data_IF_656498542022
#
_entry.id   IF_656498542022
#
_cell.length_a   1.000
_cell.length_b   1.000
_cell.length_c   1.000
_cell.angle_alpha   90.00
_cell.angle_beta   90.00
_cell.angle_gamma   90.00
#
_symmetry.space_group_name_H-M   'P 1'
#
loop_
_entity.id
_entity.type
_entity.pdbx_description
1 polymer ?
#
# COMPACT_ATOMS: atom_id res chain seq x y z
N UNK A 1 9.54 15.80 1.51
CA UNK A 1 9.59 14.78 0.02
C UNK A 1 9.55 13.51 0.28
N UNK A 2 10.60 12.91 0.74
CA UNK A 2 10.87 11.20 1.06
C UNK A 2 10.42 11.13 2.06
N UNK A 3 10.11 12.38 3.19
CA UNK A 3 9.44 11.28 4.71
C UNK A 3 8.39 10.83 4.24
N UNK A 4 7.78 12.09 4.03
CA UNK A 4 6.03 11.48 3.73
C UNK A 4 5.41 10.25 3.04
N UNK A 5 6.47 10.46 1.80
CA UNK A 5 6.21 8.69 1.08
C UNK A 5 7.05 7.78 1.73
N UNK A 6 7.97 7.84 2.72
CA UNK A 6 8.25 6.66 3.43
C UNK A 6 7.47 6.35 4.52
N UNK A 7 6.04 7.06 5.25
CA UNK A 7 5.40 7.03 5.99
C UNK A 7 4.58 6.47 5.78
N UNK A 8 4.23 7.27 4.44
CA UNK A 8 2.74 6.10 3.53
C UNK A 8 2.66 4.90 3.30
N UNK A 9 4.31 4.47 2.97
CA UNK A 9 4.27 3.41 2.50
C UNK A 9 4.90 2.13 3.95
N UNK A 10 5.14 3.36 5.19
CA UNK A 10 5.05 2.08 6.39
C UNK A 10 3.86 1.67 6.72
N UNK A 11 3.36 3.13 6.80
CA UNK A 11 1.75 3.13 7.39
C UNK A 11 0.85 1.98 6.05
N UNK A 12 1.12 1.60 4.86
CA UNK A 12 0.45 0.57 4.31
C UNK A 12 0.79 -0.51 4.07
N UNK A 13 1.82 -0.44 4.97
CA UNK A 13 2.84 -2.43 5.19
C UNK A 13 2.18 -3.00 6.08
N UNK A 14 2.28 -1.58 7.32
CA UNK A 14 1.65 -2.27 8.51
C UNK A 14 -0.04 -2.42 8.59
N UNK A 15 -1.13 -1.40 8.17
CA UNK A 15 -2.53 -2.30 7.36
C UNK A 15 -2.61 -3.56 6.77
N UNK A 16 -1.25 -3.53 6.09
CA UNK A 16 -1.27 -4.68 5.07
C UNK A 16 -1.18 -6.03 6.47
N UNK A 17 -0.14 -5.60 6.90
CA UNK A 17 0.18 -7.09 8.15
C UNK A 17 -1.10 -6.95 8.69
N UNK A 18 -1.68 -5.68 9.68
CA UNK A 18 -2.56 -6.38 10.30
C UNK A 18 -3.89 -6.98 9.69
N UNK A 19 -4.25 -6.50 8.27
CA UNK A 19 -5.08 -7.14 7.44
C UNK A 19 -4.43 -9.11 7.18
N UNK A 20 -3.83 -9.38 7.00
CA UNK A 20 -3.10 -10.61 7.04
C UNK A 20 -3.68 -11.30 8.66
N UNK A 21 -3.28 -10.65 10.01
CA UNK A 21 -3.19 -10.93 11.10
C UNK A 21 -5.12 -10.97 11.71
N UNK A 22 -5.59 -10.32 11.23
CA UNK A 22 -6.92 -10.14 11.72
C UNK A 22 -8.15 -10.97 10.49
N UNK A 23 -7.05 -12.01 9.81
CA UNK A 23 -8.27 -12.76 8.58
C UNK A 23 -8.92 -13.96 9.49
N UNK A 24 -9.85 -14.18 9.27
CA UNK A 24 -10.67 -14.96 10.18
C UNK A 24 -11.81 -14.09 11.39
N UNK A 25 -11.26 -13.24 11.37
CA UNK A 25 -11.80 -12.37 12.55
C UNK A 25 -13.32 -11.81 12.42
N UNK A 26 -14.01 -11.24 12.95
CA UNK A 26 -14.73 -9.92 12.54
C UNK A 26 -13.92 -8.76 12.24
N UNK A 27 -12.78 -8.54 12.45
CA UNK A 27 -12.23 -7.05 12.24
C UNK A 27 -11.94 -7.03 10.91
N UNK A 28 -11.69 -8.49 10.24
CA UNK A 28 -10.83 -8.73 8.64
C UNK A 28 -11.42 -7.51 7.77
N UNK A 29 -12.69 -7.27 8.16
CA UNK A 29 -13.33 -6.52 6.55
C UNK A 29 -13.20 -5.37 6.65
N UNK A 30 -12.59 -4.65 7.80
CA UNK A 30 -12.26 -3.36 8.38
C UNK A 30 -10.91 -2.77 8.42
N UNK A 31 -10.16 -4.11 8.30
CA UNK A 31 -8.34 -3.90 8.36
C UNK A 31 -8.11 -4.07 6.81
N UNK A 32 -8.87 -4.85 6.30
CA UNK A 32 -8.39 -5.08 4.73
C UNK A 32 -9.20 -3.66 4.00
N UNK A 33 -10.52 -3.20 4.11
CA UNK A 33 -10.43 -1.85 3.68
C UNK A 33 -9.41 -0.71 3.90
N UNK A 34 -8.91 -0.64 5.44
CA UNK A 34 -7.86 0.46 5.83
C UNK A 34 -6.54 -0.13 4.73
N UNK A 35 -6.39 -1.00 4.76
CA UNK A 35 -4.99 -2.01 3.64
C UNK A 35 -5.17 -0.99 2.23
N UNK A 36 -5.89 -1.03 2.13
CA UNK A 36 -6.68 -0.65 0.14
C UNK A 36 -6.50 0.72 0.50
N UNK A 37 -6.98 1.09 1.42
CA UNK A 37 -6.82 2.64 1.72
C UNK A 37 -5.50 3.53 1.97
N UNK A 38 -4.73 2.62 2.52
CA UNK A 38 -3.07 3.14 2.98
C UNK A 38 -2.62 2.96 1.99
N UNK A 39 -2.59 1.83 1.24
CA UNK A 39 -2.14 1.71 -0.52
C UNK A 39 -2.13 2.50 -1.88
N UNK A 40 -3.34 3.08 -1.13
CA UNK A 40 -3.74 4.08 -2.64
C UNK A 40 -3.34 5.36 -1.78
N UNK A 41 -3.58 5.68 -1.07
CA UNK A 41 -2.77 6.56 -0.45
C UNK A 41 -1.32 7.31 -0.90
N UNK A 42 -0.18 5.92 -0.43
CA UNK A 42 1.03 5.51 -0.70
C UNK A 42 0.93 6.00 -2.04
N UNK A 43 0.07 4.69 -3.22
CA UNK A 43 0.19 5.34 -4.52
C UNK A 43 0.35 6.70 -5.18
N UNK A 44 -0.71 7.49 -4.54
CA UNK A 44 -0.77 8.42 -5.08
C UNK A 44 0.09 9.96 -4.48
N UNK A 45 0.33 9.39 -3.80
CA UNK A 45 2.18 10.24 -3.24
C UNK A 45 3.15 10.31 -4.00
N UNK A 46 3.06 8.59 -4.40
CA UNK A 46 4.43 8.65 -5.40
C UNK A 46 3.71 8.89 -6.59
N UNK A 47 2.88 9.04 -7.02
CA UNK A 47 2.43 9.69 -8.69
C UNK A 47 2.65 11.13 -9.21
N UNK A 48 2.53 11.82 -7.56
CA UNK A 48 2.28 13.29 -7.00
C UNK A 48 3.87 13.51 -7.12
N UNK A 49 4.79 12.99 -6.78
CA UNK A 49 6.14 12.84 -6.08
C UNK A 49 6.75 12.87 -7.77
N UNK A 50 6.23 11.71 -8.80
CA UNK A 50 6.74 11.14 -10.36
C UNK A 50 7.08 12.75 -10.79
N UNK A 51 5.42 13.63 -10.82
CA UNK A 51 5.28 14.09 -11.34
C UNK A 51 5.86 16.01 -10.82
N UNK A 52 6.36 15.21 -9.86
CA UNK A 52 7.53 16.74 -9.70
C UNK A 52 8.68 16.54 -9.35
N UNK A 53 9.15 15.74 -9.51
CA UNK A 53 10.57 15.62 -10.09
C UNK A 53 10.60 15.00 -11.77
N UNK A 54 11.62 16.88 -12.08
CA UNK A 54 11.81 16.02 -14.10
C UNK A 54 12.71 15.18 -14.56
N UNK A 55 13.14 15.36 -15.50
CA UNK A 55 14.18 13.85 -15.85
C UNK A 55 15.51 14.30 -15.68
N UNK A 56 15.75 14.24 -14.11
CA UNK A 56 17.07 14.23 -13.68
C UNK A 56 17.98 12.61 -13.35
N UNK A 57 19.24 12.31 -13.03
CA UNK A 57 19.85 11.52 -12.45
C UNK A 57 18.85 11.27 -10.97
N UNK A 58 19.17 11.92 -10.53
CA UNK A 58 18.06 11.75 -8.91
C UNK A 58 16.98 11.12 -9.32
N UNK A 59 15.74 12.20 -10.13
CA UNK A 59 14.85 11.30 -10.14
C UNK A 59 14.43 9.71 -10.90
N UNK A 60 15.29 9.42 -11.57
CA UNK A 60 16.12 7.86 -11.96
C UNK A 60 16.22 7.17 -10.69
N UNK A 61 16.85 7.43 -9.96
CA UNK A 61 17.10 6.80 -8.96
C UNK A 61 15.79 6.42 -7.81
N UNK A 62 15.17 7.94 -7.34
CA UNK A 62 14.03 7.52 -6.69
C UNK A 62 12.87 6.62 -7.30
N UNK A 63 13.07 6.72 -8.92
CA UNK A 63 11.69 5.87 -9.54
C UNK A 63 12.19 4.64 -9.33
N UNK A 64 13.57 4.11 -9.80
CA UNK A 64 13.56 3.18 -9.66
C UNK A 64 13.56 1.98 -7.98
N UNK A 65 13.85 2.69 -7.02
CA UNK A 65 14.16 2.34 -5.76
C UNK A 65 11.75 2.38 -5.77
N UNK A 66 11.39 3.62 -5.63
CA UNK A 66 10.00 3.42 -5.72
C UNK A 66 9.22 2.44 -6.14
N UNK A 67 9.49 2.60 -7.81
CA UNK A 67 8.64 1.29 -8.49
C UNK A 67 8.74 0.01 -8.21
N UNK A 68 9.61 -0.56 -7.20
CA UNK A 68 10.14 -1.69 -7.10
C UNK A 68 9.49 -1.71 -5.53
N UNK A 69 9.73 -0.83 -4.64
CA UNK A 69 8.78 -1.47 -2.90
C UNK A 69 7.45 -0.76 -3.64
N UNK A 70 6.48 0.00 -4.17
CA UNK A 70 5.08 0.36 -4.70
C UNK A 70 4.45 -1.23 -5.11
N UNK A 71 5.41 -1.86 -6.19
CA UNK A 71 5.18 -3.52 -6.46
C UNK A 71 5.53 -4.33 -5.29
N UNK A 72 5.93 -4.44 -4.81
CA UNK A 72 6.27 -5.04 -3.82
C UNK A 72 4.87 -5.13 -2.80
N UNK A 73 4.88 -3.90 -2.36
CA UNK A 73 3.56 -3.68 -1.59
C UNK A 73 2.22 -4.27 -2.39
N UNK A 74 2.18 -3.69 -3.48
CA UNK A 74 1.06 -4.36 -4.19
C UNK A 74 0.94 -5.90 -4.69
N UNK A 75 1.47 -6.47 -4.29
CA UNK A 75 1.39 -7.85 -4.38
C UNK A 75 1.32 -8.78 -3.10
N UNK A 76 1.90 -8.21 -2.13
CA UNK A 76 1.46 -8.10 -0.71
C UNK A 76 0.07 -7.85 -0.10
N UNK A 77 -0.36 -6.78 -0.75
CA UNK A 77 -2.23 -6.38 -0.90
C UNK A 77 -2.87 -6.99 -1.56
N UNK A 78 -2.76 -7.67 -2.62
CA UNK A 78 -3.31 -8.68 -3.50
C UNK A 78 -3.33 -9.97 -3.00
N UNK A 79 -2.61 -10.23 -2.11
CA UNK A 79 -2.13 -11.68 -1.36
C UNK A 79 -3.57 -12.02 -0.34
N UNK A 80 -3.81 -10.57 0.03
CA UNK A 80 -4.71 -10.82 1.30
C UNK A 80 -6.30 -11.61 0.51
N UNK A 81 -6.78 -12.30 1.52
CA UNK A 81 -7.34 -13.11 1.20
C UNK A 81 -8.73 -12.25 0.06
N UNK A 82 -9.71 -12.96 0.14
CA UNK A 82 -11.00 -12.09 -0.52
C UNK A 82 -11.47 -12.18 0.59
N UNK A 83 -12.77 -10.92 1.35
CA UNK A 83 -14.00 -11.01 2.28
C UNK A 83 -14.81 -12.00 1.30
N UNK A 84 -15.10 -12.88 2.10
CA UNK A 84 -16.43 -14.00 1.93
C UNK A 84 -17.30 -13.66 3.18
N UNK A 85 -18.22 -13.19 2.43
CA UNK A 85 -19.30 -12.87 3.41
C UNK A 85 -19.96 -14.28 2.92
N UNK A 86 -20.34 -15.10 4.80
CA UNK A 86 -21.11 -16.44 4.84
C UNK A 86 -22.20 -16.03 4.56
N UNK A 87 -22.94 -16.65 3.60
CA UNK A 87 -24.74 -16.80 2.87
C UNK A 87 -24.91 -17.64 3.95
N UNK A 88 -25.04 -17.76 5.22
CA UNK A 88 -25.56 -18.40 6.01
C UNK A 88 -26.84 -17.65 7.20
N UNK A 89 -27.53 -17.09 6.24
CA UNK A 89 -29.21 -16.85 6.73
C UNK A 89 -29.56 -17.67 8.26
#
# INVERSE_FOLDING_TARGET
MSSELEELYNNAKIEIDFAFESHGSIYYEGDYSTAHTAFALCLAKYESALQSFGDTANSIKFRFRWETDIHQLRLRLNALPEITHSIYD
#
